data_IF_246820580502
#
_entry.id   IF_246820580502
#
_cell.length_a   1.000
_cell.length_b   1.000
_cell.length_c   1.000
_cell.angle_alpha   90.00
_cell.angle_beta   90.00
_cell.angle_gamma   90.00
#
_symmetry.space_group_name_H-M   'P 1'
#
loop_
_entity.id
_entity.type
_entity.pdbx_description
1 polymer ?
#
# COMPACT_ATOMS: atom_id res chain seq x y z
N UNK A 1 -25.46 -4.16 17.60
CA UNK A 1 -24.24 -4.06 16.91
C UNK A 1 -24.07 -2.55 17.56
N UNK A 2 -22.45 -2.67 18.91
CA UNK A 2 -21.32 -1.31 18.83
C UNK A 2 -21.11 -1.05 17.68
N UNK A 3 -20.59 -0.08 17.53
CA UNK A 3 -18.74 0.57 17.04
C UNK A 3 -18.50 1.45 17.98
N UNK A 4 -16.81 1.24 18.34
CA UNK A 4 -16.31 2.09 19.18
C UNK A 4 -15.33 2.52 18.90
N UNK A 5 -14.58 3.60 18.54
CA UNK A 5 -12.88 3.82 18.51
C UNK A 5 -11.89 3.48 19.43
N UNK A 6 -10.81 3.74 18.72
CA UNK A 6 -9.81 3.98 20.13
C UNK A 6 -9.18 5.42 19.81
N UNK A 7 -9.71 6.43 20.21
CA UNK A 7 -9.45 8.18 19.72
C UNK A 7 -9.93 8.75 20.68
N UNK A 8 -9.14 9.87 21.23
CA UNK A 8 -10.03 10.75 22.41
C UNK A 8 -10.19 12.07 21.18
N UNK A 9 -11.52 12.24 21.63
CA UNK A 9 -12.79 13.57 20.88
C UNK A 9 -13.95 12.81 20.50
N UNK A 10 -14.66 14.07 20.50
CA UNK A 10 -16.01 13.44 19.70
C UNK A 10 -16.05 12.88 18.42
N UNK A 11 -16.67 11.97 18.34
CA UNK A 11 -16.36 11.10 16.52
C UNK A 11 -17.73 11.53 16.49
N UNK A 12 -18.22 11.70 15.09
CA UNK A 12 -19.39 11.14 14.85
C UNK A 12 -19.50 9.89 13.74
N UNK A 13 -19.65 8.53 14.24
CA UNK A 13 -19.86 7.35 13.73
C UNK A 13 -20.79 6.98 12.82
N UNK A 14 -21.01 6.50 11.51
CA UNK A 14 -21.86 6.10 10.63
C UNK A 14 -22.24 5.03 10.36
N UNK A 15 -23.09 3.55 10.43
CA UNK A 15 -23.43 3.51 9.77
C UNK A 15 -24.14 3.22 8.34
N UNK A 16 -23.30 2.64 7.12
CA UNK A 16 -23.61 2.90 5.56
C UNK A 16 -24.37 1.90 5.11
N UNK A 17 -23.66 0.72 5.83
CA UNK A 17 -24.55 -0.56 5.21
C UNK A 17 -26.02 -0.79 5.17
N UNK A 18 -26.65 -1.02 4.24
CA UNK A 18 -27.66 -1.77 3.75
C UNK A 18 -27.74 -2.90 4.23
N UNK A 19 -27.95 -3.57 4.83
CA UNK A 19 -28.73 -5.47 4.98
C UNK A 19 -29.81 -5.76 3.92
N UNK A 20 -29.76 -6.78 3.23
CA UNK A 20 -30.58 -7.23 2.77
C UNK A 20 -32.14 -8.14 3.52
N UNK A 21 -33.15 -7.25 3.99
CA UNK A 21 -34.27 -7.65 4.12
C UNK A 21 -34.99 -9.45 4.27
N UNK A 22 -34.57 -9.79 2.63
CA UNK A 22 -34.94 -11.41 2.32
C UNK A 22 -33.52 -12.70 2.55
N UNK A 23 -34.22 -13.62 2.86
CA UNK A 23 -32.67 -14.91 2.79
C UNK A 23 -33.73 -15.99 2.00
N UNK A 24 -32.74 -16.58 1.60
CA UNK A 24 -33.21 -18.17 0.59
C UNK A 24 -33.00 -18.85 2.03
N UNK A 25 -34.34 -20.21 2.34
CA UNK A 25 -33.86 -21.24 3.01
C UNK A 25 -32.78 -21.85 2.32
N UNK A 26 -32.15 -22.51 3.49
CA UNK A 26 -31.03 -23.24 3.57
C UNK A 26 -29.33 -22.68 2.73
N UNK A 27 -29.68 -21.35 2.47
CA UNK A 27 -28.58 -20.85 2.14
C UNK A 27 -27.77 -19.52 3.30
N UNK A 28 -26.73 -19.98 3.37
CA UNK A 28 -25.99 -18.72 4.73
C UNK A 28 -25.94 -17.00 4.12
N UNK A 29 -26.83 -16.60 5.06
CA UNK A 29 -26.67 -15.35 4.79
C UNK A 29 -25.22 -14.06 4.68
N UNK A 30 -24.98 -13.61 3.72
CA UNK A 30 -23.41 -12.59 3.99
C UNK A 30 -24.18 -11.53 3.75
N UNK A 31 -23.56 -10.11 4.52
CA UNK A 31 -23.84 -9.27 4.63
C UNK A 31 -22.47 -7.87 4.89
N UNK A 32 -21.88 -7.74 3.49
CA UNK A 32 -21.50 -6.80 4.60
C UNK A 32 -21.78 -4.99 5.37
N UNK A 33 -20.89 -5.02 6.34
CA UNK A 33 -21.10 -4.18 7.29
C UNK A 33 -19.82 -3.40 6.31
N UNK A 34 -20.38 -1.93 6.79
CA UNK A 34 -19.74 -1.00 6.44
C UNK A 34 -19.88 0.82 7.33
N UNK A 35 -19.40 1.35 7.89
CA UNK A 35 -19.54 2.39 8.93
C UNK A 35 -18.26 3.34 8.46
N UNK A 36 -18.54 4.45 8.06
CA UNK A 36 -17.19 5.89 8.34
C UNK A 36 -17.12 6.70 9.06
N UNK A 37 -15.87 7.04 9.50
CA UNK A 37 -15.54 8.28 11.09
C UNK A 37 -14.99 9.14 10.20
N UNK A 38 -14.85 10.30 10.62
CA UNK A 38 -14.56 11.73 9.96
C UNK A 38 -13.00 11.60 10.46
N UNK A 39 -12.28 11.26 11.08
CA UNK A 39 -10.43 11.57 11.20
C UNK A 39 -9.69 9.49 10.65
N UNK A 40 -10.49 9.05 10.06
CA UNK A 40 -9.52 8.09 9.78
C UNK A 40 -9.62 7.23 10.77
N UNK A 41 -9.47 7.22 11.88
CA UNK A 41 -9.15 6.58 12.89
C UNK A 41 -9.89 5.11 12.94
N UNK A 42 -9.61 3.94 13.76
CA UNK A 42 -9.52 2.72 14.12
C UNK A 42 -10.95 1.99 14.13
N UNK A 43 -11.81 2.11 13.27
CA UNK A 43 -13.01 1.39 13.68
C UNK A 43 -13.31 -0.09 14.45
N UNK A 44 -13.62 -0.02 15.51
CA UNK A 44 -14.30 -1.59 15.51
C UNK A 44 -15.51 -1.72 15.84
N UNK A 45 -15.83 -2.85 15.41
CA UNK A 45 -17.54 -3.85 15.02
C UNK A 45 -17.62 -4.76 15.94
N UNK A 46 -18.15 -4.67 16.97
CA UNK A 46 -18.66 -5.55 18.08
C UNK A 46 -20.23 -6.08 18.41
N UNK A 47 -20.60 -7.24 18.84
CA UNK A 47 -22.12 -7.44 19.26
C UNK A 47 -21.88 -7.85 20.77
N UNK A 48 -22.82 -6.98 21.19
CA UNK A 48 -22.87 -7.19 22.67
C UNK A 48 -23.78 -8.68 22.85
N UNK A 49 -25.02 -8.62 21.81
CA UNK A 49 -25.56 -10.12 22.07
C UNK A 49 -25.37 -10.55 20.51
N UNK A 50 -24.84 -11.79 20.72
CA UNK A 50 -24.82 -12.07 19.57
C UNK A 50 -25.79 -13.32 19.00
N UNK A 51 -26.35 -13.79 18.32
CA UNK A 51 -27.87 -14.82 18.28
C UNK A 51 -26.57 -16.10 18.01
N UNK A 52 -26.48 -17.23 18.15
CA UNK A 52 -25.45 -18.52 17.38
C UNK A 52 -25.29 -18.72 16.04
N UNK A 53 -26.85 -17.88 15.21
CA UNK A 53 -26.84 -18.58 13.83
C UNK A 53 -25.68 -17.48 13.28
N UNK A 54 -25.54 -16.15 13.54
CA UNK A 54 -24.79 -15.22 13.51
C UNK A 54 -22.81 -15.27 13.81
N UNK A 55 -22.11 -15.17 12.56
CA UNK A 55 -20.74 -14.92 13.05
C UNK A 55 -20.61 -13.44 12.69
N UNK A 56 -19.95 -13.01 13.26
CA UNK A 56 -18.82 -11.35 12.85
C UNK A 56 -17.59 -12.14 12.22
N UNK A 57 -17.10 -11.51 11.02
CA UNK A 57 -15.90 -11.93 10.68
C UNK A 57 -14.94 -10.93 10.03
N UNK A 58 -14.19 -10.64 10.44
CA UNK A 58 -12.91 -9.50 9.59
C UNK A 58 -12.25 -10.19 8.62
N UNK A 59 -13.00 -11.03 8.14
CA UNK A 59 -11.79 -12.13 6.88
C UNK A 59 -12.26 -11.42 5.51
N UNK A 60 -12.88 -9.99 5.62
CA UNK A 60 -12.90 -9.05 4.49
C UNK A 60 -13.27 -7.81 4.45
N UNK A 61 -12.65 -7.15 5.87
CA UNK A 61 -13.11 -6.01 6.07
C UNK A 61 -11.52 -5.55 5.58
N UNK A 62 -11.69 -4.37 5.08
CA UNK A 62 -9.78 -3.96 4.47
C UNK A 62 -9.90 -2.77 5.76
N UNK A 63 -9.63 -3.15 6.55
CA UNK A 63 -9.29 -2.48 7.95
C UNK A 63 -7.85 -2.22 7.76
N UNK A 64 -7.10 -1.11 6.96
CA UNK A 64 -5.89 -0.43 7.28
C UNK A 64 -5.33 -0.13 8.21
N UNK A 65 -4.99 -1.25 8.64
CA UNK A 65 -4.02 -1.30 10.05
C UNK A 65 -3.42 0.21 10.28
N UNK A 66 -3.85 1.24 11.48
CA UNK A 66 -3.12 2.51 11.70
C UNK A 66 -1.99 2.84 12.24
N UNK A 67 -0.81 2.31 11.72
CA UNK A 67 0.37 2.37 11.83
C UNK A 67 1.35 3.36 12.45
N UNK A 68 0.56 3.32 13.98
CA UNK A 68 0.89 4.59 14.49
C UNK A 68 2.70 4.23 15.35
N UNK A 69 3.28 5.14 14.03
CA UNK A 69 4.67 4.92 13.96
C UNK A 69 5.33 3.76 12.59
N UNK A 70 4.35 4.05 11.27
CA UNK A 70 5.12 3.76 10.07
C UNK A 70 6.71 3.73 10.45
N UNK A 71 7.21 2.69 9.80
CA UNK A 71 8.62 2.47 9.81
C UNK A 71 9.09 2.93 8.25
N UNK A 72 8.02 3.80 7.42
CA UNK A 72 7.78 4.07 6.60
C UNK A 72 7.50 5.72 6.60
N UNK A 73 8.79 6.58 6.30
CA UNK A 73 8.64 8.02 6.58
C UNK A 73 8.11 9.04 5.58
N UNK A 74 8.35 8.69 4.43
CA UNK A 74 7.35 10.10 3.39
C UNK A 74 7.17 8.94 2.03
N UNK A 75 6.36 8.18 2.07
CA UNK A 75 6.11 7.34 1.15
C UNK A 75 5.91 8.24 -0.34
N UNK A 76 6.44 8.20 -1.21
CA UNK A 76 6.69 8.80 -2.86
C UNK A 76 6.19 7.76 -3.74
N UNK A 77 5.75 6.52 -3.38
CA UNK A 77 5.36 5.37 -4.73
C UNK A 77 4.82 4.43 -3.51
N UNK A 78 3.88 3.23 -4.61
CA UNK A 78 3.75 2.11 -3.81
C UNK A 78 3.26 1.47 -5.21
N UNK A 79 3.73 -0.14 -5.41
CA UNK A 79 3.46 -1.07 -6.46
C UNK A 79 3.15 -2.49 -5.81
N UNK A 80 2.27 -3.55 -6.09
CA UNK A 80 2.05 -4.63 -5.75
C UNK A 80 2.88 -5.55 -6.63
N UNK A 81 2.95 -6.71 -6.39
CA UNK A 81 3.33 -7.95 -7.39
C UNK A 81 2.46 -8.58 -6.98
N UNK A 82 2.85 -9.48 -8.19
CA UNK A 82 1.81 -10.72 -8.21
C UNK A 82 1.48 -11.87 -6.93
N UNK A 83 2.61 -11.73 -5.92
CA UNK A 83 2.36 -12.41 -4.76
C UNK A 83 1.63 -11.86 -3.53
N UNK A 84 0.91 -10.79 -3.73
CA UNK A 84 0.39 -10.17 -3.13
C UNK A 84 1.56 -9.08 -2.09
N UNK A 85 2.74 -8.98 -2.38
CA UNK A 85 3.25 -7.86 -2.01
C UNK A 85 3.25 -6.56 -2.22
N UNK A 86 3.19 -5.70 -1.67
CA UNK A 86 3.37 -4.05 -1.87
C UNK A 86 4.92 -3.57 -1.42
N UNK A 87 5.13 -3.28 -2.50
CA UNK A 87 6.83 -2.14 -2.07
C UNK A 87 6.41 -0.49 -2.10
N UNK A 88 6.69 -0.18 -0.95
CA UNK A 88 6.45 1.37 -0.51
C UNK A 88 7.85 1.95 -0.84
N UNK A 89 8.28 3.09 -1.75
CA UNK A 89 8.94 3.53 -1.94
C UNK A 89 8.90 4.95 -1.05
N UNK A 90 10.12 5.13 -0.40
CA UNK A 90 10.33 6.47 0.05
C UNK A 90 10.92 7.54 -0.58
N UNK A 91 10.27 8.50 -0.70
CA UNK A 91 10.73 10.15 -1.19
C UNK A 91 11.89 10.69 -0.92
N UNK A 92 12.71 11.05 0.25
CA UNK A 92 13.68 11.65 0.74
C UNK A 92 14.69 10.53 1.54
N UNK A 93 13.99 9.24 2.04
CA UNK A 93 14.80 8.16 2.80
C UNK A 93 15.39 7.49 1.78
N UNK A 94 15.23 7.41 0.36
CA UNK A 94 15.90 6.04 -0.27
C UNK A 94 15.27 4.81 0.03
N UNK A 95 14.94 4.77 1.09
CA UNK A 95 14.49 3.46 1.15
C UNK A 95 13.32 2.68 0.56
N UNK A 96 13.28 1.35 0.18
CA UNK A 96 12.02 0.85 -0.13
C UNK A 96 12.10 -0.61 0.79
N UNK A 97 10.94 -0.47 0.99
CA UNK A 97 10.05 -1.26 1.55
C UNK A 97 9.13 -2.30 1.23
N UNK A 98 9.57 -3.31 1.36
CA UNK A 98 8.57 -4.46 1.63
C UNK A 98 7.78 -4.93 2.28
N UNK A 99 6.29 -5.03 1.69
CA UNK A 99 4.97 -4.96 2.91
C UNK A 99 4.38 -6.52 2.54
N UNK A 100 4.63 -7.91 3.29
CA UNK A 100 3.81 -8.82 2.86
C UNK A 100 2.34 -8.48 3.51
N UNK A 101 1.63 -9.72 2.55
CA UNK A 101 0.32 -9.96 3.02
C UNK A 101 -0.27 -9.89 4.34
N UNK A 102 -0.03 -10.24 5.31
CA UNK A 102 -0.36 -10.83 6.43
C UNK A 102 0.58 -8.97 7.20
N UNK A 103 1.28 -7.67 6.34
CA UNK A 103 1.57 -6.33 6.94
C UNK A 103 2.36 -6.07 7.29
N UNK A 104 3.40 -7.56 7.49
CA UNK A 104 4.80 -7.56 7.91
C UNK A 104 5.85 -6.26 7.04
N UNK A 105 6.54 -5.20 7.48
CA UNK A 105 7.34 -4.34 7.02
C UNK A 105 8.43 -4.96 7.07
N UNK A 106 9.51 -5.02 5.55
CA UNK A 106 10.61 -5.56 6.28
C UNK A 106 11.26 -3.79 4.88
N UNK A 107 12.96 -3.64 5.26
CA UNK A 107 13.58 -3.29 4.25
C UNK A 107 14.00 -3.85 3.39
N UNK A 108 13.32 -4.14 1.99
CA UNK A 108 13.64 -4.44 0.41
C UNK A 108 15.12 -3.89 0.21
N UNK A 109 15.47 -2.79 0.10
CA UNK A 109 17.00 -2.08 -0.42
C UNK A 109 17.05 -0.76 0.05
N UNK A 110 17.60 0.02 -0.10
CA UNK A 110 18.44 1.24 -0.24
C UNK A 110 18.73 1.84 -0.98
N UNK A 111 18.39 3.15 -2.08
CA UNK A 111 18.58 3.64 -2.88
C UNK A 111 19.43 4.63 -2.57
N UNK A 112 20.74 5.89 -3.68
CA UNK A 112 21.19 6.52 -3.35
C UNK A 112 20.51 7.41 -3.39
N UNK A 113 20.42 8.60 -2.09
CA UNK A 113 19.49 9.71 -1.92
C UNK A 113 19.96 10.64 -3.07
N UNK A 114 20.86 10.74 -3.91
CA UNK A 114 21.76 12.07 -4.29
C UNK A 114 20.87 12.14 -6.10
N UNK A 115 19.81 10.95 -5.89
CA UNK A 115 19.81 11.09 -7.24
C UNK A 115 18.28 12.09 -7.34
N UNK A 116 17.48 12.25 -6.75
CA UNK A 116 16.47 12.97 -6.47
C UNK A 116 14.98 12.29 -6.08
N UNK A 117 13.99 12.74 -6.24
CA UNK A 117 12.63 12.31 -5.58
C UNK A 117 11.94 11.45 -5.84
N UNK A 118 11.13 10.64 -4.98
CA UNK A 118 10.17 9.40 -6.18
C UNK A 118 8.83 10.13 -5.93
N UNK A 119 8.09 9.68 -7.11
CA UNK A 119 6.74 10.03 -7.31
C UNK A 119 5.95 8.46 -8.07
N UNK A 120 6.76 7.91 -8.19
CA UNK A 120 5.44 6.68 -8.82
C UNK A 120 6.45 5.36 -8.72
N UNK A 121 5.85 4.36 -8.51
CA UNK A 121 6.69 2.74 -8.61
C UNK A 121 5.39 1.84 -9.09
N UNK A 122 5.78 0.82 -9.90
CA UNK A 122 5.19 0.28 -10.89
C UNK A 122 6.35 -1.46 -11.12
N UNK A 123 5.70 -2.11 -10.34
CA UNK A 123 5.80 -3.96 -11.04
C UNK A 123 5.62 -4.00 -12.08
N UNK A 124 6.29 -4.72 -13.00
CA UNK A 124 6.42 -5.24 -13.72
C UNK A 124 7.47 -6.81 -13.78
N UNK A 125 6.56 -7.63 -14.21
CA UNK A 125 7.24 -9.29 -14.15
C UNK A 125 8.07 -9.13 -13.22
N UNK A 126 9.22 -9.18 -13.07
CA UNK A 126 10.31 -9.63 -11.89
C UNK A 126 10.56 -8.05 -11.42
N UNK A 127 10.52 -7.08 -11.87
CA UNK A 127 11.17 -5.72 -11.65
C UNK A 127 9.84 -4.23 -11.07
N UNK A 128 10.76 -4.40 -9.97
CA UNK A 128 10.13 -2.52 -9.78
C UNK A 128 10.98 -1.53 -10.35
N UNK A 129 9.70 -0.57 -10.96
CA UNK A 129 10.19 0.29 -11.68
C UNK A 129 9.82 1.57 -10.37
N UNK A 130 10.92 2.85 -10.56
CA UNK A 130 10.58 3.53 -9.83
C UNK A 130 11.19 4.89 -10.80
N UNK A 131 10.22 5.58 -10.69
CA UNK A 131 10.33 6.80 -11.22
C UNK A 131 10.96 8.29 -10.31
N UNK A 132 12.11 8.91 -10.74
CA UNK A 132 13.09 10.08 -10.48
C UNK A 132 12.80 11.06 -10.61
N UNK A 133 12.04 12.17 -10.30
CA UNK A 133 12.20 13.76 -10.73
C UNK A 133 13.55 14.50 -10.46
N UNK A 134 14.39 14.60 -11.27
CA UNK A 134 15.35 15.10 -10.39
C UNK A 134 14.90 16.75 -9.89
N UNK A 135 15.43 17.25 -8.52
CA UNK A 135 15.25 18.20 -7.78
C UNK A 135 16.76 18.98 -7.44
N UNK A 136 17.65 18.90 -8.86
CA UNK A 136 18.74 19.51 -8.65
C UNK A 136 20.03 18.83 -7.76
N UNK A 137 19.62 17.19 -7.93
CA UNK A 137 20.91 16.50 -7.71
C UNK A 137 20.77 14.92 -8.57
N UNK A 138 21.79 15.21 -9.18
CA UNK A 138 21.79 14.19 -10.26
C UNK A 138 21.08 14.35 -11.64
N UNK A 139 21.19 13.41 -12.27
CA UNK A 139 19.92 13.11 -13.29
C UNK A 139 18.90 12.39 -12.84
N UNK A 140 17.51 13.02 -13.32
CA UNK A 140 16.48 12.03 -13.05
C UNK A 140 15.89 11.15 -13.94
N UNK A 141 15.26 10.45 -14.01
CA UNK A 141 14.42 9.39 -15.16
C UNK A 141 13.97 8.02 -14.18
N UNK A 142 14.36 6.90 -14.70
CA UNK A 142 13.75 5.89 -14.14
C UNK A 142 15.34 4.65 -13.88
N UNK A 143 14.67 3.97 -12.46
CA UNK A 143 15.47 2.93 -12.48
C UNK A 143 14.53 1.32 -11.86
N UNK A 144 14.99 0.42 -11.95
CA UNK A 144 14.38 -0.31 -11.64
C UNK A 144 15.41 -1.55 -10.49
N UNK A 145 14.52 -2.63 -9.60
CA UNK A 145 14.92 -3.39 -9.13
C UNK A 145 14.79 -4.55 -9.82
N UNK A 146 15.41 -5.72 -8.88
CA UNK A 146 15.38 -6.97 -9.09
C UNK A 146 14.19 -7.70 -7.97
N UNK A 147 13.00 -7.70 -7.83
CA UNK A 147 11.92 -7.96 -7.00
C UNK A 147 12.75 -9.50 -6.32
N UNK A 148 13.55 -10.12 -7.34
CA UNK A 148 13.31 -11.60 -6.56
C UNK A 148 14.74 -11.72 -6.10
N UNK A 149 15.69 -10.68 -6.07
CA UNK A 149 16.97 -10.65 -5.62
C UNK A 149 16.68 -9.94 -3.57
N UNK A 150 17.71 -10.65 -2.42
CA UNK A 150 18.27 -10.00 -1.34
C UNK A 150 18.73 -8.67 -1.90
N UNK A 151 18.66 -7.52 -1.47
CA UNK A 151 18.91 -6.37 -1.29
C UNK A 151 19.49 -5.88 -2.60
N UNK A 152 18.58 -5.97 -3.94
CA UNK A 152 19.34 -5.47 -5.20
C UNK A 152 19.69 -4.16 -5.06
N UNK A 153 20.91 -4.17 -6.16
CA UNK A 153 21.28 -2.45 -6.82
C UNK A 153 20.28 -2.00 -7.75
N UNK A 154 20.24 -0.91 -7.67
CA UNK A 154 19.33 0.07 -8.35
C UNK A 154 19.91 -0.17 -10.19
N UNK A 155 19.01 -0.21 -11.11
CA UNK A 155 19.25 -0.67 -12.55
C UNK A 155 18.92 0.80 -12.87
N UNK A 156 20.06 1.61 -13.57
CA UNK A 156 19.23 2.96 -14.55
C UNK A 156 18.44 2.36 -16.07
N UNK A 157 17.41 3.07 -15.63
CA UNK A 157 17.07 2.15 -17.45
C UNK A 157 16.38 3.33 -18.11
N UNK A 158 16.14 4.75 -17.92
CA UNK A 158 16.45 5.80 -18.57
C UNK A 158 17.10 6.67 -17.53
N UNK A 159 18.30 7.52 -17.91
CA UNK A 159 18.83 8.38 -17.10
C UNK A 159 18.21 9.98 -17.84
N UNK A 160 17.92 10.63 -17.47
CA UNK A 160 17.79 12.28 -18.25
C UNK A 160 18.53 12.96 -19.01
N UNK A 161 19.87 12.08 -19.53
CA UNK A 161 21.05 12.44 -20.45
C UNK A 161 21.12 11.34 -21.49
N UNK A 162 20.35 10.53 -22.21
CA UNK A 162 19.88 9.05 -22.77
C UNK A 162 20.72 10.20 -24.11
N UNK A 163 21.72 10.20 -24.63
CA UNK A 163 21.68 10.62 -26.14
C UNK A 163 21.60 9.35 -26.95
N UNK A 164 21.08 9.41 -27.83
CA UNK A 164 20.87 9.16 -29.09
C UNK A 164 21.49 9.10 -29.86
N UNK A 165 23.06 7.64 -30.21
CA UNK A 165 23.68 7.79 -31.11
C UNK A 165 23.11 7.11 -32.25
N UNK A 166 23.53 7.68 -33.26
CA UNK A 166 22.82 6.98 -34.60
C UNK A 166 24.32 6.92 -35.71
N UNK A 167 24.81 5.61 -35.76
CA UNK A 167 26.03 5.09 -36.75
C UNK A 167 25.20 4.86 -38.00
N UNK A 168 25.85 5.74 -39.07
CA UNK A 168 25.56 5.20 -40.73
C UNK A 168 25.66 4.33 -41.05
N UNK A 169 24.87 2.97 -41.81
CA UNK A 169 25.21 2.21 -42.40
C UNK A 169 25.78 2.38 -43.46
N UNK A 170 27.67 2.19 -43.30
CA UNK A 170 28.30 2.06 -44.73
C UNK A 170 28.05 1.73 -45.85
#
# INVERSE_FOLDING_TARGET
LLLSTLGAGAQTIQFTSKPDTTGVENVPYLSSLSAVIDNNDKLTFSAVTLPNWLTLSNSGAASGTQVNNSPIGAPGGVAGDANGNFYAVENYGGVIHKIAPDGTTTVFTTRNVNVGYCYGAIVVDNYLYVSIYNNGYGTGGIEKFDITQTNPAAIPVFTGDDVLSMTTKD
#
